data_IF_744979795595
#
_entry.id   IF_744979795595
#
_cell.length_a   1.000
_cell.length_b   1.000
_cell.length_c   1.000
_cell.angle_alpha   90.00
_cell.angle_beta   90.00
_cell.angle_gamma   90.00
#
_symmetry.space_group_name_H-M   'P 1'
#
loop_
_entity.id
_entity.type
_entity.pdbx_description
1 polymer ?
#
# COMPACT_ATOMS: atom_id res chain seq x y z
N UNK A 1 16.21 19.35 -0.51
CA UNK A 1 14.66 19.49 -0.36
C UNK A 1 13.58 18.10 -0.43
N UNK A 2 13.85 16.95 -1.73
CA UNK A 2 13.58 15.76 -1.58
C UNK A 2 14.00 14.71 -0.66
N UNK A 3 15.03 14.92 -0.02
CA UNK A 3 15.26 14.32 1.35
C UNK A 3 14.79 14.51 2.79
N UNK A 4 14.21 15.86 2.99
CA UNK A 4 13.01 16.19 3.96
C UNK A 4 11.66 15.58 4.12
N UNK A 5 11.30 15.29 2.99
CA UNK A 5 9.96 14.71 2.42
C UNK A 5 10.33 13.16 2.70
N UNK A 6 11.51 13.12 1.72
CA UNK A 6 11.24 11.53 2.26
C UNK A 6 11.67 10.88 3.70
N UNK A 7 12.68 11.74 4.52
CA UNK A 7 12.35 11.41 6.01
C UNK A 7 11.05 11.43 6.57
N UNK A 8 10.22 12.72 6.34
CA UNK A 8 9.07 12.90 7.23
C UNK A 8 7.80 11.57 7.32
N UNK A 9 7.90 11.28 5.78
CA UNK A 9 6.92 10.55 5.55
C UNK A 9 6.71 8.48 5.81
N UNK A 10 8.21 8.30 6.34
CA UNK A 10 8.51 7.13 6.11
C UNK A 10 8.62 6.97 7.80
N UNK A 11 8.93 8.58 8.50
CA UNK A 11 8.71 8.34 10.18
C UNK A 11 6.99 8.09 10.77
N UNK A 12 6.32 8.71 9.65
CA UNK A 12 4.83 8.06 10.50
C UNK A 12 4.60 6.78 9.93
N UNK A 13 4.60 5.88 9.17
CA UNK A 13 5.11 4.49 8.91
C UNK A 13 6.14 3.97 10.18
N UNK A 14 7.03 4.19 10.50
CA UNK A 14 8.01 3.75 11.58
C UNK A 14 7.12 3.90 13.51
N UNK A 15 6.39 4.94 13.54
CA UNK A 15 5.34 5.78 14.67
C UNK A 15 4.55 4.77 14.46
N UNK A 16 3.85 4.14 13.54
CA UNK A 16 2.66 3.21 13.39
C UNK A 16 3.26 1.52 14.16
N UNK A 17 4.75 1.53 13.83
CA UNK A 17 5.18 -0.01 14.51
C UNK A 17 5.99 -0.69 13.12
N UNK A 18 6.26 -0.10 12.26
CA UNK A 18 6.45 -0.81 11.36
C UNK A 18 7.99 -0.98 11.41
N UNK A 19 8.72 -1.59 11.22
CA UNK A 19 10.17 -1.77 11.61
C UNK A 19 10.83 -0.89 10.16
N UNK A 20 12.19 -0.10 10.96
CA UNK A 20 12.21 1.30 9.83
C UNK A 20 12.45 1.26 8.54
N UNK A 21 13.38 -0.04 8.25
CA UNK A 21 13.93 -0.16 6.77
C UNK A 21 12.97 -0.91 6.06
N UNK A 22 11.31 -1.69 6.54
CA UNK A 22 10.17 -2.28 5.46
C UNK A 22 9.72 -0.25 5.64
N UNK A 23 9.62 0.34 6.52
CA UNK A 23 8.73 1.53 6.30
C UNK A 23 9.61 2.20 5.09
N UNK A 24 10.39 2.97 5.71
CA UNK A 24 11.01 3.68 4.18
C UNK A 24 10.55 2.90 2.74
N UNK A 25 11.00 1.65 2.96
CA UNK A 25 10.44 1.20 1.18
C UNK A 25 8.99 1.02 1.31
N UNK A 26 8.12 0.65 2.28
CA UNK A 26 6.51 1.03 2.04
C UNK A 26 6.18 2.39 1.76
N UNK A 27 6.72 3.25 2.26
CA UNK A 27 6.20 4.61 1.97
C UNK A 27 7.01 4.64 0.94
N UNK A 28 8.25 4.70 0.05
CA UNK A 28 8.38 4.95 -1.20
C UNK A 28 7.32 4.18 -1.93
N UNK A 29 7.38 3.53 -2.02
CA UNK A 29 6.56 2.25 -3.02
C UNK A 29 4.72 2.75 -2.99
N UNK A 30 4.37 3.19 -2.01
CA UNK A 30 3.39 3.89 -2.08
C UNK A 30 3.00 4.69 -2.59
N UNK A 31 4.04 6.23 -2.26
CA UNK A 31 3.92 7.44 -2.62
C UNK A 31 4.44 7.10 -4.14
N UNK A 32 5.07 6.41 -4.58
CA UNK A 32 5.42 6.40 -5.74
C UNK A 32 4.28 5.79 -6.89
N UNK A 33 3.38 5.03 -6.30
CA UNK A 33 2.36 4.79 -6.86
C UNK A 33 1.26 5.71 -6.57
N UNK A 34 0.98 6.18 -5.22
CA UNK A 34 0.31 7.70 -5.25
C UNK A 34 -0.01 8.80 -6.19
N UNK A 35 1.32 9.09 -6.48
CA UNK A 35 2.12 9.96 -7.11
C UNK A 35 1.67 9.75 -9.16
N UNK A 36 1.52 8.33 -9.37
CA UNK A 36 1.97 8.14 -10.74
C UNK A 36 0.05 8.55 -10.92
N UNK A 37 -0.82 8.20 -10.28
CA UNK A 37 -2.44 8.92 -10.33
C UNK A 37 -2.35 10.18 -10.46
N UNK A 38 -1.15 11.44 -10.37
CA UNK A 38 -1.70 12.60 -10.40
C UNK A 38 -2.14 13.16 -11.88
N UNK A 39 -2.79 14.14 -11.91
CA UNK A 39 -4.29 14.50 -12.97
C UNK A 39 -5.05 13.69 -13.32
N UNK A 40 -5.44 12.50 -12.10
CA UNK A 40 -6.61 12.07 -11.92
C UNK A 40 -7.49 12.08 -10.85
N UNK A 41 -6.84 12.83 -10.16
CA UNK A 41 -7.78 12.99 -8.56
C UNK A 41 -9.00 13.26 -8.42
N UNK A 42 -9.96 13.13 -9.37
CA UNK A 42 -11.39 13.64 -9.45
C UNK A 42 -11.89 12.40 -10.00
N UNK A 43 -11.09 11.61 -10.42
CA UNK A 43 -11.38 10.06 -11.00
C UNK A 43 -11.75 9.28 -10.00
N UNK A 44 -12.95 8.35 -9.49
CA UNK A 44 -13.31 7.85 -8.42
C UNK A 44 -12.44 6.70 -8.14
N UNK A 45 -12.04 6.15 -9.47
CA UNK A 45 -10.69 5.02 -9.39
C UNK A 45 -9.37 5.32 -9.03
N UNK A 46 -9.42 6.48 -9.49
CA UNK A 46 -7.47 7.19 -8.60
C UNK A 46 -8.19 7.33 -7.43
N UNK A 47 -9.01 7.76 -6.49
CA UNK A 47 -9.53 8.41 -5.25
C UNK A 47 -9.69 6.83 -4.28
N UNK A 48 -10.23 5.68 -5.20
CA UNK A 48 -10.48 4.85 -4.49
C UNK A 48 -8.74 3.72 -4.20
N UNK A 49 -7.91 4.00 -5.42
CA UNK A 49 -6.62 2.98 -5.45
C UNK A 49 -5.96 3.50 -4.11
N UNK A 50 -5.76 5.14 -4.38
CA UNK A 50 -5.21 5.98 -3.30
C UNK A 50 -5.55 5.87 -1.86
N UNK A 51 -6.53 5.39 -1.56
CA UNK A 51 -7.19 5.32 -0.35
C UNK A 51 -7.02 3.81 0.18
N UNK A 52 -7.32 2.93 -0.81
CA UNK A 52 -6.67 1.39 -0.60
C UNK A 52 -5.44 1.30 -0.74
N UNK A 53 -4.53 1.99 -0.99
CA UNK A 53 -3.30 1.92 -0.57
C UNK A 53 -3.07 2.34 0.60
N UNK A 54 -3.63 3.51 1.21
CA UNK A 54 -3.77 3.85 2.52
C UNK A 54 -4.07 3.05 3.66
N UNK A 55 -4.97 2.33 3.17
CA UNK A 55 -5.89 1.40 4.02
C UNK A 55 -4.68 0.04 4.61
N UNK A 56 -4.01 -0.27 3.36
CA UNK A 56 -3.47 -1.71 3.00
C UNK A 56 -2.27 -1.23 4.44
N UNK A 57 -1.74 0.08 4.19
CA UNK A 57 -0.48 0.53 5.01
C UNK A 57 -1.12 0.20 6.55
N UNK A 58 -2.21 0.73 6.36
CA UNK A 58 -2.89 0.85 8.13
C UNK A 58 -3.01 -0.29 9.12
N UNK A 59 -3.99 -1.41 8.06
CA UNK A 59 -4.22 -2.32 8.27
C UNK A 59 -3.16 -3.41 8.65
N UNK A 60 -2.13 -2.99 7.54
CA UNK A 60 -0.64 -3.92 7.92
C UNK A 60 0.32 -3.54 9.29
N UNK A 61 0.41 -2.49 9.72
CA UNK A 61 1.00 -1.67 10.71
C UNK A 61 0.09 -2.20 12.33
N UNK A 62 -1.74 -2.23 12.06
CA UNK A 62 -2.57 -2.51 13.02
C UNK A 62 -1.88 -4.35 13.06
N UNK A 63 -1.89 -5.21 12.48
CA UNK A 63 -1.42 -6.27 12.67
C UNK A 63 -0.44 -6.70 12.84
N UNK A 64 0.84 -6.10 12.20
CA UNK A 64 2.26 -6.13 12.40
C UNK A 64 2.66 -5.44 13.92
N UNK A 65 1.94 -4.79 14.41
CA UNK A 65 1.82 -4.58 16.38
C UNK A 65 1.03 -5.32 17.32
N UNK A 66 0.24 -6.23 16.94
CA UNK A 66 -0.65 -6.70 17.69
C UNK A 66 0.37 -8.25 17.56
N UNK A 67 0.70 -8.41 16.27
CA UNK A 67 1.03 -10.24 15.91
C UNK A 67 2.30 -10.53 15.65
N UNK A 68 3.18 -9.39 14.48
CA UNK A 68 3.92 -9.47 13.71
C UNK A 68 5.45 -9.38 14.18
N UNK A 69 5.36 -8.85 15.35
CA UNK A 69 6.82 -7.76 16.03
C UNK A 69 7.70 -9.02 16.12
N UNK A 70 7.59 -10.43 16.11
CA UNK A 70 8.97 -11.64 15.40
C UNK A 70 9.05 -12.02 14.49
N UNK A 71 8.39 -11.57 13.45
CA UNK A 71 8.24 -12.11 11.93
C UNK A 71 9.91 -12.17 11.17
N UNK A 72 10.41 -12.94 11.13
CA UNK A 72 11.75 -12.91 10.30
C UNK A 72 11.55 -12.36 8.41
N UNK A 73 10.20 -12.55 7.99
CA UNK A 73 9.97 -11.57 6.64
C UNK A 73 8.47 -10.98 6.91
N UNK A 74 8.58 -9.65 7.31
CA UNK A 74 7.44 -8.53 7.34
C UNK A 74 6.93 -8.09 6.09
N UNK A 75 8.13 -7.66 4.99
CA UNK A 75 7.78 -7.53 3.98
C UNK A 75 6.69 -8.47 2.55
N UNK A 76 6.70 -9.99 3.20
CA UNK A 76 5.94 -10.89 2.98
C UNK A 76 4.59 -11.06 3.78
N UNK A 77 4.15 -10.26 4.85
CA UNK A 77 3.17 -10.53 4.97
C UNK A 77 2.32 -8.63 4.71
N UNK A 78 3.41 -7.78 4.62
CA UNK A 78 2.92 -6.94 4.22
C UNK A 78 2.48 -7.08 2.83
N UNK A 79 2.89 -8.00 1.85
CA UNK A 79 2.23 -8.17 0.83
C UNK A 79 0.99 -8.56 0.75
N UNK A 80 0.85 -9.89 1.37
CA UNK A 80 0.23 -10.86 1.58
C UNK A 80 -1.73 -9.80 1.95
N UNK A 81 -1.39 -8.59 2.76
CA UNK A 81 -2.13 -7.53 3.32
C UNK A 81 -2.48 -6.80 2.00
N UNK A 82 -1.99 -6.90 1.07
CA UNK A 82 -2.44 -5.91 -0.15
C UNK A 82 -3.10 -7.37 -0.87
N UNK A 83 -2.46 -7.82 -1.30
CA UNK A 83 -3.44 -9.16 -1.98
C UNK A 83 -4.16 -9.42 -1.73
N UNK A 84 -4.44 -9.55 -0.04
CA UNK A 84 -6.18 -9.70 0.21
C UNK A 84 -7.11 -8.72 -0.17
N UNK A 85 -6.63 -7.15 0.05
CA UNK A 85 -7.76 -6.38 -0.75
C UNK A 85 -7.69 -6.20 -1.46
N UNK A 86 -6.89 -6.78 -2.61
CA UNK A 86 -7.19 -6.75 -4.05
C UNK A 86 -7.95 -7.67 -4.19
N UNK A 87 -7.60 -8.77 -3.83
CA UNK A 87 -9.09 -10.31 -3.80
C UNK A 87 -10.30 -9.53 -3.49
N UNK A 88 -10.58 -8.74 -2.33
CA UNK A 88 -11.16 -7.88 -1.91
C UNK A 88 -12.44 -7.32 -2.83
N UNK A 89 -11.70 -6.27 -3.03
CA UNK A 89 -12.33 -5.62 -4.45
C UNK A 89 -13.10 -6.07 -5.65
N UNK A 90 -12.41 -7.51 -5.43
CA UNK A 90 -12.63 -7.87 -7.14
C UNK A 90 -14.05 -9.01 -6.77
N UNK A 91 -14.45 -8.59 -5.22
CA UNK A 91 -15.09 -9.70 -4.99
C UNK A 91 -16.72 -8.72 -4.29
N UNK A 92 -16.18 -8.15 -3.60
CA UNK A 92 -17.22 -7.35 -2.85
C UNK A 92 -17.46 -6.06 -3.41
N UNK A 93 -18.57 -5.26 -2.73
CA UNK A 93 -19.32 -4.12 -2.78
C UNK A 93 -18.68 -2.49 -3.06
N UNK A 94 -17.33 -2.56 -2.05
CA UNK A 94 -16.45 -1.64 -1.99
C UNK A 94 -16.34 -0.39 -3.38
N UNK A 95 -16.02 -1.15 -4.27
CA UNK A 95 -15.96 -0.39 -5.99
C UNK A 95 -17.32 0.05 -6.30
N UNK A 96 -18.13 -0.87 -5.86
CA UNK A 96 -19.73 0.03 -6.38
C UNK A 96 -19.96 1.41 -5.62
N UNK A 97 -19.91 1.35 -4.24
CA UNK A 97 -19.82 2.29 -3.30
C UNK A 97 -18.88 3.17 -3.43
N UNK A 98 -18.00 3.38 -4.24
CA UNK A 98 -17.53 4.43 -4.90
C UNK A 98 -17.71 4.98 -6.42
N UNK A 99 -18.51 3.91 -6.86
CA UNK A 99 -18.63 4.38 -7.88
C UNK A 99 -17.64 4.41 -9.17
N UNK A 100 -16.67 2.92 -8.87
CA UNK A 100 -15.85 2.56 -9.90
C UNK A 100 -16.52 2.04 -10.97
N UNK A 101 -16.49 2.43 -12.14
CA UNK A 101 -16.74 1.20 -13.57
C UNK A 101 -15.83 0.06 -13.14
N UNK A 102 -17.18 -0.55 -13.55
CA UNK A 102 -16.81 -2.50 -13.65
C UNK A 102 -15.07 -2.59 -14.33
N UNK A 103 -15.28 -1.67 -15.20
CA UNK A 103 -14.15 -2.74 -15.95
C UNK A 103 -13.22 -2.04 -15.58
N UNK A 104 -12.77 -0.99 -14.80
CA UNK A 104 -11.63 -0.47 -14.09
C UNK A 104 -11.01 -0.93 -12.17
N UNK A 105 -12.38 -1.71 -12.08
CA UNK A 105 -12.30 -2.73 -10.86
C UNK A 105 -10.77 -3.33 -11.11
N UNK A 106 -10.52 -4.54 -12.15
CA UNK A 106 -9.47 -4.78 -11.56
C UNK A 106 -8.22 -4.54 -11.91
N UNK A 107 -8.31 -3.26 -12.50
CA UNK A 107 -7.16 -2.09 -12.44
C UNK A 107 -6.88 -1.78 -11.34
N UNK A 108 -7.95 -1.03 -10.47
CA UNK A 108 -7.57 -0.84 -8.88
C UNK A 108 -6.86 -2.25 -8.66
N UNK A 109 -7.49 -3.38 -8.32
CA UNK A 109 -6.93 -4.36 -7.52
C UNK A 109 -5.75 -4.71 -7.96
N UNK A 110 -5.57 -5.17 -9.34
CA UNK A 110 -4.09 -4.92 -9.69
C UNK A 110 -2.95 -3.82 -9.33
N UNK A 111 -3.24 -2.60 -9.22
CA UNK A 111 -2.67 -1.53 -8.56
C UNK A 111 -2.44 -1.93 -7.29
N UNK A 112 -3.25 -2.42 -6.58
CA UNK A 112 -2.68 -2.37 -4.74
C UNK A 112 -1.79 -4.33 -5.05
N UNK A 113 -2.73 -4.92 -5.44
CA UNK A 113 -1.17 -5.97 -5.53
C UNK A 113 -0.08 -6.08 -5.90
N UNK A 114 -0.04 -5.28 -7.26
CA UNK A 114 1.28 -5.21 -7.33
C UNK A 114 2.11 -4.01 -6.40
N UNK A 115 1.61 -2.76 -5.73
CA UNK A 115 2.36 -2.22 -4.44
C UNK A 115 2.88 -3.04 -3.79
N UNK A 116 2.16 -4.02 -3.26
CA UNK A 116 2.69 -5.47 -1.88
C UNK A 116 3.54 -5.65 -3.01
N UNK A 117 3.62 -6.49 -4.15
CA UNK A 117 4.83 -7.34 -4.96
C UNK A 117 5.76 -6.14 -4.62
N UNK A 118 6.08 -5.44 -5.18
CA UNK A 118 6.63 -4.21 -5.40
C UNK A 118 7.56 -3.65 -3.84
N UNK A 119 7.00 -3.74 -2.57
CA UNK A 119 7.77 -4.32 -1.38
C UNK A 119 8.69 -4.96 -1.29
N UNK A 120 8.22 -6.00 -1.64
CA UNK A 120 8.91 -7.78 -1.13
C UNK A 120 9.97 -7.22 -2.42
N UNK A 121 10.16 -7.09 -3.47
CA UNK A 121 11.01 -6.90 -4.68
C UNK A 121 12.42 -6.09 -4.23
N UNK A 122 11.65 -4.75 -4.03
CA UNK A 122 12.66 -3.62 -3.37
C UNK A 122 13.66 -4.16 -2.19
N UNK A 123 12.61 -5.07 -0.80
CA UNK A 123 13.59 -5.27 0.51
C UNK A 123 14.32 -6.00 0.09
N UNK A 124 14.17 -7.01 -0.99
CA UNK A 124 15.23 -8.05 -1.60
C UNK A 124 16.44 -7.62 -2.08
N UNK A 125 16.24 -6.62 -3.01
CA UNK A 125 17.11 -5.78 -4.00
C UNK A 125 18.23 -4.66 -2.92
N UNK A 126 17.68 -4.11 -1.86
CA UNK A 126 18.57 -3.55 -1.01
C UNK A 126 19.45 -4.43 -0.07
N UNK A 127 20.20 -5.67 -0.13
CA UNK A 127 21.02 -6.84 0.29
C UNK A 127 22.05 -6.93 -0.29
#
# INVERSE_FOLDING_TARGET
MENEIMESGSVGYSYLGIPERLAGVLWATVREMQMSLAGREDSSWAQLTSASLSRCVLHFACLYREHGSRDPRPEVACSEVFHLFSEQLLSDTTAAEWRVPDHLVPVVAGAIAACGELVVDRMNRVV
#
